data_IF_756850872183
#
_entry.id   IF_756850872183
#
_cell.length_a   1.000
_cell.length_b   1.000
_cell.length_c   1.000
_cell.angle_alpha   90.00
_cell.angle_beta   90.00
_cell.angle_gamma   90.00
#
_symmetry.space_group_name_H-M   'P 1'
#
loop_
_entity.id
_entity.type
_entity.pdbx_description
1 polymer ?
#
# COMPACT_ATOMS: atom_id res chain seq x y z
N UNK A 1 -2.62 15.42 -16.26
CA UNK A 1 -1.24 14.83 -15.86
C UNK A 1 -1.34 13.31 -15.52
N UNK A 2 -0.60 12.54 -15.51
CA UNK A 2 -1.19 11.32 -15.21
C UNK A 2 -0.01 10.75 -13.86
N UNK A 3 -0.54 10.54 -12.47
CA UNK A 3 -0.32 10.26 -11.42
C UNK A 3 -0.24 8.40 -11.49
N UNK A 4 1.32 8.59 -11.33
CA UNK A 4 1.41 6.95 -10.73
C UNK A 4 2.02 6.79 -9.70
N UNK A 5 1.34 6.18 -8.92
CA UNK A 5 1.75 5.45 -7.56
C UNK A 5 1.99 4.28 -7.14
N UNK A 6 3.44 4.62 -6.73
CA UNK A 6 4.18 2.95 -6.07
C UNK A 6 3.87 2.41 -4.90
N UNK A 7 3.60 1.14 -4.77
CA UNK A 7 3.74 0.34 -3.39
C UNK A 7 4.88 -0.67 -3.56
N UNK A 8 5.86 -0.65 -2.94
CA UNK A 8 6.71 -1.77 -2.62
C UNK A 8 6.60 -2.42 -0.96
N UNK A 9 6.11 -3.92 -1.37
CA UNK A 9 6.25 -4.46 0.10
C UNK A 9 7.80 -4.61 0.87
N UNK A 10 7.76 -4.28 2.25
CA UNK A 10 9.01 -4.00 3.22
C UNK A 10 8.79 -4.87 4.13
N UNK A 11 7.37 -5.56 4.64
CA UNK A 11 7.18 -6.32 5.60
C UNK A 11 5.81 -7.24 5.19
N UNK A 12 6.33 -8.66 5.88
CA UNK A 12 4.91 -9.44 5.80
C UNK A 12 5.05 -10.22 6.85
N UNK A 13 3.82 -9.86 8.26
CA UNK A 13 4.36 -10.59 9.13
C UNK A 13 2.56 -11.32 9.03
N UNK A 14 2.69 -12.47 10.62
CA UNK A 14 1.41 -12.92 10.64
C UNK A 14 -0.08 -11.30 11.27
N UNK A 15 0.93 -10.27 11.62
CA UNK A 15 0.02 -9.36 12.44
C UNK A 15 -0.65 -7.94 10.84
N UNK A 16 0.59 -8.21 10.11
CA UNK A 16 0.29 -6.92 8.98
C UNK A 16 1.02 -7.11 7.76
N UNK A 17 0.63 -6.38 6.93
CA UNK A 17 1.70 -6.00 6.06
C UNK A 17 1.89 -4.77 5.20
N UNK A 18 3.27 -4.50 5.24
CA UNK A 18 3.64 -3.09 4.91
C UNK A 18 4.19 -2.90 4.03
N UNK A 19 3.62 -1.46 3.27
CA UNK A 19 3.99 -1.37 2.07
C UNK A 19 4.48 0.45 2.07
N UNK A 20 5.79 0.66 1.83
CA UNK A 20 6.59 1.72 1.24
C UNK A 20 5.68 2.14 -0.10
N UNK A 21 4.98 3.33 -0.42
CA UNK A 21 4.33 4.16 -0.92
C UNK A 21 5.10 5.66 -1.99
N UNK A 22 4.90 5.81 -2.50
CA UNK A 22 5.23 7.06 -3.43
C UNK A 22 4.66 7.38 -4.47
N UNK A 23 4.77 8.87 -4.89
CA UNK A 23 3.80 9.25 -5.60
C UNK A 23 4.90 9.86 -7.03
N UNK A 24 5.26 9.26 -7.95
CA UNK A 24 5.97 9.32 -8.67
C UNK A 24 7.79 8.60 -8.32
N UNK A 25 7.99 8.25 -9.50
CA UNK A 25 9.01 6.89 -9.15
C UNK A 25 10.49 7.80 -8.51
N UNK A 26 10.44 9.30 -8.52
CA UNK A 26 11.58 9.75 -8.26
C UNK A 26 12.42 9.41 -6.81
N UNK A 27 12.57 8.18 -6.38
CA UNK A 27 12.88 7.77 -5.28
C UNK A 27 12.90 8.06 -3.68
N UNK A 28 11.90 8.98 -3.29
CA UNK A 28 10.97 9.66 -2.19
C UNK A 28 10.00 8.89 -1.90
N UNK A 29 9.77 7.95 -1.13
CA UNK A 29 9.14 7.50 -0.96
C UNK A 29 8.09 8.27 0.31
N UNK A 30 7.00 8.79 0.10
CA UNK A 30 5.85 9.78 1.04
C UNK A 30 4.98 8.80 2.48
N UNK A 31 5.40 7.23 2.58
CA UNK A 31 4.98 6.71 4.04
C UNK A 31 5.36 5.57 3.80
N UNK A 32 4.82 5.13 4.70
CA UNK A 32 4.59 3.30 5.09
C UNK A 32 3.07 3.54 5.73
N UNK A 33 2.39 2.69 4.55
CA UNK A 33 0.97 1.93 4.66
C UNK A 33 1.42 0.71 5.31
N UNK A 34 0.40 0.55 6.71
CA UNK A 34 0.03 -0.43 7.23
C UNK A 34 -1.11 -1.27 7.09
N UNK A 35 -1.36 -2.27 6.81
CA UNK A 35 -2.48 -3.20 6.76
C UNK A 35 -2.15 -4.32 7.45
N UNK A 36 -3.58 -4.02 8.73
CA UNK A 36 -3.58 -4.95 9.54
C UNK A 36 -4.36 -6.65 8.93
N UNK A 37 -3.62 -7.94 9.43
CA UNK A 37 -4.45 -8.63 8.69
C UNK A 37 -5.71 -9.25 9.15
N UNK A 38 -5.43 -9.20 9.85
CA UNK A 38 -7.24 -9.30 11.13
C UNK A 38 -8.02 -8.41 10.62
N UNK A 39 -7.78 -7.38 10.59
CA UNK A 39 -8.71 -6.13 9.73
C UNK A 39 -8.22 -5.11 8.35
N UNK A 40 -8.63 -5.62 7.35
CA UNK A 40 -7.64 -4.95 6.13
C UNK A 40 -8.60 -3.54 6.43
N UNK A 41 -9.31 -3.12 6.97
CA UNK A 41 -10.13 -1.86 6.62
C UNK A 41 -9.35 -1.18 7.74
N UNK A 42 -9.53 -1.23 8.63
CA UNK A 42 -8.24 -0.82 9.99
C UNK A 42 -7.15 -0.29 9.03
N UNK A 43 -6.63 -0.23 8.22
CA UNK A 43 -5.27 0.39 7.39
C UNK A 43 -5.04 1.40 7.90
N UNK A 44 -3.91 2.08 7.70
CA UNK A 44 -3.49 3.31 8.15
C UNK A 44 -1.72 3.55 7.59
N UNK A 45 -1.41 5.17 7.61
CA UNK A 45 -0.09 5.17 7.63
C UNK A 45 0.45 5.83 8.84
N UNK A 46 1.69 5.25 8.72
CA UNK A 46 2.81 5.05 9.88
C UNK A 46 3.16 6.33 10.16
N UNK A 47 3.32 7.30 11.35
CA UNK A 47 3.64 8.55 11.67
C UNK A 47 2.73 9.78 10.69
N UNK A 48 1.41 9.50 10.45
CA UNK A 48 0.36 10.13 9.44
C UNK A 48 -0.86 10.38 10.48
N UNK A 49 -1.48 11.47 10.49
CA UNK A 49 -2.95 11.10 11.12
C UNK A 49 -3.41 10.77 10.33
N UNK A 50 -3.68 11.36 9.03
CA UNK A 50 -4.82 11.58 7.76
C UNK A 50 -4.49 10.15 7.08
N UNK A 51 -5.42 9.80 6.45
CA UNK A 51 -5.29 8.48 5.04
C UNK A 51 -5.19 9.24 3.96
N UNK A 52 -4.21 8.97 3.06
CA UNK A 52 -3.29 9.33 1.87
C UNK A 52 -4.58 8.44 1.02
N UNK A 53 -4.89 9.40 0.07
CA UNK A 53 -4.97 8.47 -1.53
C UNK A 53 -4.61 7.87 -1.67
N UNK A 54 -2.97 8.33 -2.14
CA UNK A 54 -2.38 7.33 -2.46
C UNK A 54 -1.83 5.89 -2.01
N UNK A 55 -2.18 5.87 -0.73
CA UNK A 55 -2.28 4.78 0.60
C UNK A 55 -3.49 4.03 -0.08
N UNK A 56 -4.45 4.45 0.08
CA UNK A 56 -6.00 4.28 -0.54
C UNK A 56 -5.71 3.08 -1.65
N UNK A 57 -4.81 3.92 -2.69
CA UNK A 57 -4.84 3.52 -4.17
C UNK A 57 -4.13 1.77 -4.40
N UNK A 58 -3.41 1.86 -3.44
CA UNK A 58 -2.52 0.60 -2.90
C UNK A 58 -2.75 -0.44 -2.23
N UNK A 59 -3.74 -0.25 -1.11
CA UNK A 59 -4.75 -1.08 -0.35
C UNK A 59 -5.75 -1.56 -1.23
N UNK A 60 -6.28 -0.64 -2.49
CA UNK A 60 -7.27 -1.48 -2.96
C UNK A 60 -6.77 -2.32 -4.21
N UNK A 61 -5.87 -2.05 -4.52
CA UNK A 61 -4.90 -2.82 -5.70
C UNK A 61 -4.22 -4.53 -5.04
N UNK A 62 -3.66 -4.03 -4.16
CA UNK A 62 -2.83 -5.00 -3.31
C UNK A 62 -3.76 -6.38 -2.61
N UNK A 63 -5.51 -5.64 -1.73
CA UNK A 63 -6.09 -6.82 -1.36
C UNK A 63 -6.90 -7.19 -2.47
N UNK A 64 -7.41 -6.77 -3.72
CA UNK A 64 -7.66 -7.43 -4.92
C UNK A 64 -6.69 -8.28 -5.44
N UNK A 65 -5.27 -8.08 -5.27
CA UNK A 65 -4.42 -9.49 -5.76
C UNK A 65 -4.43 -10.63 -4.90
N UNK A 66 -4.49 -10.03 -3.66
CA UNK A 66 -4.93 -11.08 -2.37
C UNK A 66 -5.89 -11.72 -2.60
N UNK A 67 -7.07 -10.96 -2.62
CA UNK A 67 -8.44 -11.93 -3.00
C UNK A 67 -8.44 -12.81 -4.07
N UNK A 68 -7.45 -12.74 -5.14
CA UNK A 68 -7.16 -13.40 -6.29
C UNK A 68 -6.48 -14.80 -6.12
N UNK A 69 -5.23 -14.49 -5.52
CA UNK A 69 -3.90 -15.65 -5.56
C UNK A 69 -3.77 -15.85 -4.29
N UNK A 70 -4.34 -15.35 -3.12
CA UNK A 70 -4.48 -15.92 -1.50
C UNK A 70 -2.66 -14.88 -1.49
N UNK A 71 -2.18 -14.69 -1.81
CA UNK A 71 -0.62 -13.71 -1.75
C UNK A 71 -0.72 -11.96 -1.75
N UNK A 72 -0.31 -11.56 -0.96
CA UNK A 72 0.45 -9.84 -0.97
C UNK A 72 1.27 -9.71 -2.01
N UNK A 73 1.20 -8.71 -3.21
CA UNK A 73 2.09 -8.83 -4.44
C UNK A 73 3.21 -7.79 -3.96
N UNK A 74 4.33 -8.23 -4.30
CA UNK A 74 5.80 -7.49 -3.60
C UNK A 74 5.48 -6.21 -4.54
N UNK A 75 4.89 -5.93 -5.25
CA UNK A 75 5.02 -4.75 -5.98
C UNK A 75 3.15 -4.24 -6.17
N UNK A 76 3.00 -3.15 -6.29
CA UNK A 76 1.80 -2.17 -6.75
C UNK A 76 2.04 -1.41 -7.25
N UNK A 77 1.18 -1.27 -8.24
CA UNK A 77 1.10 0.29 -9.52
C UNK A 77 -0.15 0.87 -9.40
N UNK A 78 -0.16 1.92 -9.98
CA UNK A 78 -1.67 2.46 -10.08
C UNK A 78 -1.27 3.71 -10.66
N UNK A 79 -2.29 3.99 -12.18
CA UNK A 79 -1.97 5.01 -12.85
C UNK A 79 -3.64 5.46 -12.64
N UNK A 80 -3.83 6.82 -12.36
CA UNK A 80 -5.08 7.90 -12.16
C UNK A 80 -4.95 8.22 -13.68
#
# INVERSE_FOLDING_TARGET
MARLIYGKLVELTDQAVRYRFAENQDEQWDGTLVIPRADPEAWYVDGAEERSSSAAAIVAKARRAFDRTGEWPEGVAFQS
#
